data_IF_859302602081
#
_entry.id   IF_859302602081
#
_cell.length_a   1.000
_cell.length_b   1.000
_cell.length_c   1.000
_cell.angle_alpha   90.00
_cell.angle_beta   90.00
_cell.angle_gamma   90.00
#
_symmetry.space_group_name_H-M   'P 1'
#
loop_
_entity.id
_entity.type
_entity.pdbx_description
1 polymer ?
#
# COMPACT_ATOMS: atom_id res chain seq x y z
N UNK A 1 4.47 -5.69 -20.73
CA UNK A 1 4.55 -5.54 -19.21
C UNK A 1 3.27 -6.22 -18.45
N UNK A 2 3.17 -6.87 -17.12
CA UNK A 2 1.65 -7.08 -16.66
C UNK A 2 1.23 -6.15 -15.91
N UNK A 3 0.28 -5.70 -16.15
CA UNK A 3 -0.97 -4.50 -16.07
C UNK A 3 -0.67 -5.37 -14.26
N UNK A 4 -0.49 -4.40 -13.54
CA UNK A 4 -0.53 -4.28 -11.79
C UNK A 4 -2.04 -3.68 -11.40
N UNK A 5 -2.11 -5.39 -10.94
CA UNK A 5 -3.20 -5.43 -10.42
C UNK A 5 -4.62 -4.47 -9.47
N UNK A 6 -5.54 -3.42 -9.10
CA UNK A 6 -5.90 -3.05 -8.65
C UNK A 6 -7.54 -3.40 -8.07
N UNK A 7 -7.79 -2.80 -7.10
CA UNK A 7 -8.91 -3.06 -6.25
C UNK A 7 -9.21 -1.74 -5.44
N UNK A 8 -10.78 -1.65 -5.64
CA UNK A 8 -11.32 -0.90 -4.65
C UNK A 8 -11.93 -1.50 -3.10
N UNK A 9 -11.25 -0.96 -1.86
CA UNK A 9 -11.21 -1.82 -0.84
C UNK A 9 -11.06 -0.49 0.23
N UNK A 10 -11.39 -0.67 1.45
CA UNK A 10 -11.41 0.09 2.48
C UNK A 10 -10.24 0.30 3.12
N UNK A 11 -9.72 1.54 3.25
CA UNK A 11 -8.12 1.84 3.64
C UNK A 11 -8.93 2.69 5.26
N UNK A 12 -8.25 2.10 6.23
CA UNK A 12 -8.03 2.42 7.57
C UNK A 12 -7.47 3.51 7.69
N UNK A 13 -6.70 4.20 6.95
CA UNK A 13 -5.84 5.90 7.41
C UNK A 13 -6.69 6.45 6.93
N UNK A 14 -7.37 6.23 5.49
CA UNK A 14 -8.40 7.52 4.79
C UNK A 14 -9.99 7.07 5.20
N UNK A 15 -10.26 6.31 6.25
CA UNK A 15 -11.77 6.18 6.90
C UNK A 15 -12.60 5.88 5.71
N UNK A 16 -12.15 5.06 4.28
CA UNK A 16 -13.21 5.25 3.22
C UNK A 16 -12.48 4.40 2.16
N UNK A 17 -13.36 4.15 1.23
CA UNK A 17 -13.19 3.07 0.51
C UNK A 17 -12.25 3.71 -1.09
N UNK A 18 -10.87 3.13 -1.20
CA UNK A 18 -10.14 4.16 -1.81
C UNK A 18 -9.16 3.07 -2.71
N UNK A 19 -9.06 3.24 -4.00
CA UNK A 19 -8.44 2.69 -5.35
C UNK A 19 -6.88 2.23 -4.38
N UNK A 20 -7.03 0.26 -4.27
CA UNK A 20 -5.56 0.37 -3.95
C UNK A 20 -4.56 -0.85 -5.06
N UNK A 21 -3.54 -0.69 -5.14
CA UNK A 21 -2.63 -2.01 -5.93
C UNK A 21 -2.03 -2.53 -5.37
N UNK A 22 -1.35 -3.72 -5.64
CA UNK A 22 -0.64 -4.25 -5.16
C UNK A 22 0.78 -3.49 -5.43
N UNK A 23 1.95 -3.48 -5.17
CA UNK A 23 3.05 -3.77 -4.40
C UNK A 23 3.88 -3.76 -5.85
N UNK A 24 5.13 -2.54 -5.91
CA UNK A 24 6.02 -2.90 -7.02
C UNK A 24 6.59 -3.65 -6.68
N UNK A 25 8.11 -4.53 -7.38
CA UNK A 25 9.24 -5.22 -6.64
C UNK A 25 9.84 -4.23 -5.67
N UNK A 26 10.11 -2.99 -6.25
CA UNK A 26 10.85 -1.97 -5.24
C UNK A 26 10.06 -2.20 -3.90
N UNK A 27 9.41 -1.77 -3.66
CA UNK A 27 8.32 -1.75 -2.71
C UNK A 27 8.13 -2.76 -1.76
N UNK A 28 7.96 -4.01 -2.55
CA UNK A 28 8.49 -5.51 -2.27
C UNK A 28 9.27 -5.42 -1.18
N UNK A 29 10.51 -5.03 -2.17
CA UNK A 29 11.98 -5.51 -1.23
C UNK A 29 11.81 -4.77 -0.06
N UNK A 30 11.94 -3.42 -0.22
CA UNK A 30 11.86 -2.39 0.70
C UNK A 30 10.92 -3.36 2.18
N UNK A 31 10.06 -3.48 1.82
CA UNK A 31 8.67 -4.10 2.78
C UNK A 31 9.46 -5.33 3.24
N UNK A 32 9.79 -6.82 2.45
CA UNK A 32 10.76 -7.58 3.03
C UNK A 32 11.89 -7.26 4.41
N UNK A 33 12.12 -6.09 3.70
CA UNK A 33 13.88 -6.01 4.66
C UNK A 33 13.12 -5.01 6.32
N UNK A 34 11.90 -4.65 5.58
CA UNK A 34 11.30 -3.59 6.82
C UNK A 34 10.57 -4.72 7.60
N UNK A 35 9.85 -5.73 7.82
CA UNK A 35 9.63 -6.29 7.70
C UNK A 35 9.94 -8.23 8.10
N UNK A 36 11.44 -8.06 7.95
CA UNK A 36 12.28 -9.40 8.38
C UNK A 36 11.65 -10.76 7.81
N UNK A 37 10.61 -10.43 6.30
CA UNK A 37 10.14 -11.54 6.20
C UNK A 37 10.30 -11.95 4.95
N UNK A 38 9.92 -13.08 3.95
CA UNK A 38 10.93 -13.33 2.95
C UNK A 38 9.33 -13.29 1.33
N UNK A 39 8.61 -12.96 2.29
CA UNK A 39 6.90 -12.72 1.31
C UNK A 39 6.22 -11.74 1.92
N UNK A 40 5.72 -11.06 1.08
CA UNK A 40 4.78 -9.68 1.30
C UNK A 40 3.89 -9.20 -0.03
N UNK A 41 3.83 -10.73 -0.85
CA UNK A 41 2.73 -10.37 -1.94
C UNK A 41 1.03 -10.14 -1.44
N UNK A 42 0.64 -10.48 -0.31
CA UNK A 42 -0.50 -10.17 -0.04
C UNK A 42 -0.50 -8.47 0.63
N UNK A 43 0.60 -7.54 0.70
CA UNK A 43 -0.33 -6.51 0.74
C UNK A 43 -0.25 -5.67 -0.84
N UNK A 44 -1.45 -4.79 -0.19
CA UNK A 44 -1.87 -3.79 -1.21
C UNK A 44 -1.82 -2.12 -0.65
N UNK A 45 -1.14 -1.52 -1.59
CA UNK A 45 -1.03 -0.11 -1.48
C UNK A 45 -1.90 0.70 -1.81
N UNK A 46 -2.89 1.33 -0.88
CA UNK A 46 -3.49 2.67 -1.20
C UNK A 46 -3.07 3.81 -1.95
N UNK A 47 -3.82 4.15 -3.57
CA UNK A 47 -3.16 5.16 -4.07
C UNK A 47 -4.28 6.55 -4.06
N UNK A 48 -4.87 6.75 -3.37
CA UNK A 48 -5.85 7.83 -2.46
C UNK A 48 -4.91 9.20 -2.75
N UNK A 49 -4.92 10.36 -3.39
CA UNK A 49 -3.96 11.11 -3.56
C UNK A 49 -5.14 12.00 -2.32
N UNK A 50 -3.93 12.80 -1.51
CA UNK A 50 -4.42 13.33 -0.67
C UNK A 50 -4.68 15.11 -0.97
N UNK A 51 -3.53 15.27 -1.82
CA UNK A 51 -3.47 16.59 -2.10
C UNK A 51 -3.05 16.54 -3.34
N UNK A 52 -4.32 17.03 -3.88
CA UNK A 52 -4.04 17.41 -5.41
C UNK A 52 -2.54 18.05 -5.90
N UNK A 53 -2.65 19.29 -5.36
CA UNK A 53 -1.52 19.75 -6.04
C UNK A 53 -0.12 19.65 -5.99
N UNK A 54 0.20 18.81 -4.79
CA UNK A 54 1.53 17.87 -4.83
C UNK A 54 1.48 16.66 -5.24
N UNK A 55 0.57 16.24 -5.99
CA UNK A 55 -0.12 14.66 -5.81
C UNK A 55 0.67 13.45 -4.75
N UNK A 56 0.29 13.92 -3.53
CA UNK A 56 0.44 13.10 -2.58
C UNK A 56 -0.13 12.05 -2.34
N UNK A 57 0.28 10.86 -1.99
CA UNK A 57 -0.60 9.81 -2.02
C UNK A 57 -0.65 9.38 -0.10
N UNK A 58 -2.10 8.54 -0.18
CA UNK A 58 -1.89 7.97 0.80
C UNK A 58 -0.79 7.20 1.27
N UNK A 59 -0.53 5.64 0.40
CA UNK A 59 -0.03 5.02 0.64
C UNK A 59 0.35 4.06 1.79
N UNK A 60 -0.91 3.92 2.63
CA UNK A 60 -1.01 3.16 3.65
C UNK A 60 -1.25 1.75 3.19
N UNK A 61 -0.50 0.55 3.85
CA UNK A 61 -0.15 -1.05 3.45
C UNK A 61 -1.92 -1.13 3.91
N UNK A 62 -2.18 -2.51 3.44
CA UNK A 62 -3.25 -3.13 3.96
C UNK A 62 -2.93 -4.61 3.46
N UNK A 63 -4.22 -5.79 3.56
CA UNK A 63 -3.82 -7.15 3.28
C UNK A 63 -5.31 -7.04 2.72
N UNK A 64 -5.83 -8.59 1.65
CA UNK A 64 -6.91 -8.76 1.17
C UNK A 64 -8.17 -8.75 2.17
N UNK A 65 -7.74 -9.24 3.64
CA UNK A 65 -8.71 -9.41 4.52
C UNK A 65 -8.65 -8.63 5.90
N UNK A 66 -7.22 -8.38 6.38
CA UNK A 66 -6.99 -7.23 7.11
C UNK A 66 -6.81 -5.79 6.75
N UNK A 67 -7.75 -4.91 7.47
CA UNK A 67 -7.74 -3.11 7.02
C UNK A 67 -6.69 -2.64 7.71
N UNK A 68 -6.38 -2.94 9.02
CA UNK A 68 -5.13 -2.32 10.19
C UNK A 68 -4.31 -3.41 10.16
N UNK A 69 -3.17 -4.12 9.38
CA UNK A 69 -2.27 -5.44 9.57
C UNK A 69 -0.77 -5.17 11.02
N UNK A 70 -1.07 -3.88 11.43
CA UNK A 70 0.10 -3.41 11.77
C UNK A 70 -0.49 -2.92 13.30
N UNK A 71 -0.16 -2.53 14.19
CA UNK A 71 -0.48 -1.74 15.73
C UNK A 71 -0.62 -0.16 14.92
N UNK A 72 0.86 0.21 14.67
CA UNK A 72 0.90 1.16 13.93
C UNK A 72 0.89 1.44 11.85
N UNK A 73 0.17 1.97 11.50
CA UNK A 73 -0.37 2.06 10.20
C UNK A 73 1.08 2.43 9.01
N UNK A 74 1.54 1.07 8.37
CA UNK A 74 3.20 1.45 7.68
C UNK A 74 2.35 1.91 6.64
N UNK A 75 3.18 3.25 6.26
CA UNK A 75 3.18 3.99 5.01
C UNK A 75 4.14 3.50 3.54
N UNK A 76 4.38 3.20 2.81
CA UNK A 76 5.23 2.95 1.98
C UNK A 76 5.83 4.04 1.32
N UNK A 77 7.00 4.43 1.39
CA UNK A 77 7.80 5.39 1.09
C UNK A 77 7.76 5.81 -0.37
N UNK A 78 7.81 6.59 -1.38
CA UNK A 78 8.24 7.30 -2.17
C UNK A 78 9.71 6.71 -3.24
N UNK A 79 9.73 5.49 -3.67
CA UNK A 79 10.86 4.83 -3.98
C UNK A 79 11.37 5.40 -5.59
N UNK A 80 12.40 5.45 -6.09
CA UNK A 80 12.79 5.94 -7.25
C UNK A 80 13.20 4.78 -8.34
#
# INVERSE_FOLDING_TARGET
MATQRTKKDYCWTCGSYQQHRQLTRKEEDWLKERLGRSGVGEFWLCVNVLDPDTGKQCRNLRTGFNKKPFAEPIKAPVLD
#
